data_IF_796403695149
#
_entry.id   IF_796403695149
#
_cell.length_a   1.000
_cell.length_b   1.000
_cell.length_c   1.000
_cell.angle_alpha   90.00
_cell.angle_beta   90.00
_cell.angle_gamma   90.00
#
_symmetry.space_group_name_H-M   'P 1'
#
loop_
_entity.id
_entity.type
_entity.pdbx_description
1 polymer ?
#
# COMPACT_ATOMS: atom_id res chain seq x y z
N UNK A 1 18.08 4.64 6.93
CA UNK A 1 17.34 4.11 6.40
C UNK A 1 15.89 4.42 6.52
N UNK A 2 15.57 4.89 5.06
CA UNK A 2 13.94 4.66 4.47
C UNK A 2 13.00 3.61 5.52
N UNK A 3 12.38 4.08 6.33
CA UNK A 3 11.19 3.20 6.89
C UNK A 3 10.53 2.40 5.99
N UNK A 4 10.67 1.42 5.15
CA UNK A 4 9.85 0.65 4.63
C UNK A 4 8.78 -0.15 4.97
N UNK A 5 7.88 -0.11 5.71
CA UNK A 5 6.81 -0.87 6.39
C UNK A 5 5.52 -0.72 5.86
N UNK A 6 5.18 0.05 5.07
CA UNK A 6 4.02 0.37 4.01
C UNK A 6 3.85 -0.26 3.12
N UNK A 7 2.46 -1.11 3.45
CA UNK A 7 1.93 -1.55 2.22
C UNK A 7 1.35 -0.59 1.22
N UNK A 8 0.93 -0.53 0.13
CA UNK A 8 -0.03 0.11 -0.92
C UNK A 8 -1.06 -0.53 -1.47
N UNK A 9 -2.33 -0.01 -1.19
CA UNK A 9 -3.94 -0.23 -1.07
C UNK A 9 -4.49 0.37 -2.26
N UNK A 10 -4.69 0.04 -3.54
CA UNK A 10 -5.42 0.50 -4.36
C UNK A 10 -6.56 0.14 -4.11
N UNK A 11 -7.06 1.88 -3.70
CA UNK A 11 -8.48 1.76 -3.05
C UNK A 11 -9.39 1.68 -4.50
N UNK A 12 -9.10 1.78 -5.75
CA UNK A 12 -9.76 2.04 -7.09
C UNK A 12 -10.19 0.32 -7.57
N UNK A 13 -9.30 -0.11 -7.16
CA UNK A 13 -8.85 -1.21 -7.76
C UNK A 13 -9.31 -2.49 -6.57
N UNK A 14 -9.99 -1.80 -5.42
CA UNK A 14 -10.23 -3.24 -4.04
C UNK A 14 -11.91 -3.05 -4.42
N UNK A 15 -12.20 -4.23 -3.89
CA UNK A 15 -13.61 -4.36 -3.54
C UNK A 15 -13.99 -4.84 -1.82
N UNK A 16 -14.65 -4.00 -1.30
CA UNK A 16 -14.72 -4.36 0.29
C UNK A 16 -13.84 -5.00 0.92
N UNK A 17 -13.70 -6.33 0.82
CA UNK A 17 -12.53 -6.91 2.18
C UNK A 17 -11.45 -7.39 1.56
N UNK A 18 -11.88 -7.07 -0.06
CA UNK A 18 -10.76 -7.98 -1.26
C UNK A 18 -9.94 -6.63 -1.33
N UNK A 19 -8.43 -6.84 -0.64
CA UNK A 19 -7.56 -5.23 -1.19
C UNK A 19 -6.65 -5.68 -2.42
N UNK A 20 -6.32 -5.19 -3.54
CA UNK A 20 -5.61 -4.87 -4.31
C UNK A 20 -4.61 -4.17 -4.13
N UNK A 21 -3.46 -4.81 -3.68
CA UNK A 21 -1.66 -4.77 -2.94
C UNK A 21 -0.98 -4.39 -4.37
N UNK A 22 -0.12 -3.01 -3.70
CA UNK A 22 1.12 -2.87 -4.86
C UNK A 22 2.45 -4.08 -4.94
N UNK A 23 2.82 -3.42 -6.23
CA UNK A 23 4.17 -4.56 -6.36
C UNK A 23 3.70 -6.01 -6.69
N UNK A 24 4.62 -6.45 -7.73
CA UNK A 24 4.35 -8.21 -8.17
C UNK A 24 5.27 -8.80 -7.53
N UNK A 25 6.30 -8.43 -7.01
CA UNK A 25 7.78 -8.73 -6.22
C UNK A 25 8.03 -7.59 -5.26
N UNK A 26 8.44 -8.03 -4.08
CA UNK A 26 9.21 -7.36 -3.27
C UNK A 26 10.82 -6.78 -3.45
N UNK A 27 11.20 -5.56 -3.58
CA UNK A 27 12.46 -5.20 -3.82
C UNK A 27 13.30 -5.32 -2.31
N UNK A 28 14.54 -5.57 -2.57
CA UNK A 28 15.54 -5.11 -1.50
C UNK A 28 16.30 -3.70 -1.23
N UNK A 29 16.69 -3.76 -0.07
CA UNK A 29 17.01 -2.34 0.20
C UNK A 29 17.91 -1.20 -0.59
N UNK A 30 18.18 -2.00 -1.06
CA UNK A 30 19.46 -1.51 -2.19
C UNK A 30 18.97 -1.18 -3.84
N UNK A 31 17.52 -1.58 -3.92
CA UNK A 31 17.06 -1.59 -4.90
C UNK A 31 15.99 -0.51 -4.93
N UNK A 32 15.66 -0.18 -6.31
CA UNK A 32 14.22 0.70 -7.15
C UNK A 32 13.47 -0.03 -7.05
N UNK A 33 12.29 0.92 -5.96
CA UNK A 33 10.90 0.28 -5.79
C UNK A 33 10.26 0.10 -7.05
N UNK A 34 9.44 -1.36 -7.14
CA UNK A 34 8.32 -1.64 -7.69
C UNK A 34 7.20 -0.96 -7.72
N UNK A 35 6.75 0.04 -8.75
CA UNK A 35 5.57 1.19 -8.74
C UNK A 35 4.59 0.47 -9.60
N UNK A 36 4.73 -1.17 -9.94
CA UNK A 36 3.77 -1.98 -10.87
C UNK A 36 3.75 -2.88 -10.59
N UNK A 37 2.43 -3.37 -11.16
CA UNK A 37 2.13 -4.91 -10.55
C UNK A 37 0.79 -4.47 -9.78
N UNK A 38 -0.42 -5.67 -9.69
CA UNK A 38 -0.93 -6.16 -8.47
C UNK A 38 -1.02 -7.40 -8.06
N UNK A 39 -0.79 -7.34 -6.58
CA UNK A 39 -1.48 -8.79 -5.97
C UNK A 39 -2.60 -8.52 -5.37
N UNK A 40 -2.89 -9.52 -4.93
CA UNK A 40 -3.90 -9.89 -3.88
C UNK A 40 -3.99 -9.82 -2.69
N UNK A 41 -5.00 -10.04 -1.74
CA UNK A 41 -4.72 -10.12 -0.19
C UNK A 41 -3.92 -10.70 0.00
N UNK A 42 -3.83 -12.15 0.00
CA UNK A 42 -3.71 -13.36 0.30
C UNK A 42 -1.73 -12.97 -0.12
N UNK A 43 -1.57 -12.80 -0.82
CA UNK A 43 0.04 -12.34 -1.57
C UNK A 43 0.78 -11.47 -0.34
N UNK A 44 0.03 -10.49 0.35
CA UNK A 44 0.93 -10.13 1.22
C UNK A 44 2.45 -9.64 1.37
N UNK A 45 2.94 -11.29 1.80
CA UNK A 45 4.35 -11.61 1.68
C UNK A 45 5.32 -10.53 0.85
N UNK A 46 4.96 -11.47 -0.25
CA UNK A 46 5.46 -10.92 -1.65
C UNK A 46 5.16 -9.67 -2.34
N UNK A 47 4.37 -8.75 -1.90
CA UNK A 47 4.13 -7.09 -2.11
C UNK A 47 5.24 -6.24 -2.02
N UNK A 48 5.35 -5.21 -2.61
CA UNK A 48 6.14 -4.00 -2.21
C UNK A 48 5.98 -3.74 -0.98
N UNK A 49 7.25 -3.06 -0.19
CA UNK A 49 7.23 -2.37 0.73
C UNK A 49 7.85 -0.98 0.68
N UNK A 50 6.68 -0.10 0.88
CA UNK A 50 7.55 1.27 0.73
C UNK A 50 7.38 2.21 1.65
N UNK A 51 8.40 3.15 1.93
CA UNK A 51 8.33 4.50 2.73
C UNK A 51 7.27 5.79 2.20
N UNK A 52 6.51 6.95 2.96
CA UNK A 52 5.87 7.19 2.43
C UNK A 52 6.91 8.34 1.17
N UNK A 53 7.92 8.29 1.63
CA UNK A 53 8.87 9.07 0.55
C UNK A 53 8.91 8.45 -0.54
N UNK A 54 9.10 7.15 -0.67
CA UNK A 54 8.86 6.49 -2.05
C UNK A 54 7.92 6.99 -3.27
N UNK A 55 6.36 7.23 -2.68
CA UNK A 55 5.14 7.74 -2.99
C UNK A 55 5.83 9.06 -3.23
N UNK A 56 5.78 9.79 -2.06
CA UNK A 56 5.94 11.28 -2.33
C UNK A 56 6.91 11.89 -3.52
N UNK A 57 8.32 11.29 -3.53
CA UNK A 57 9.17 11.38 -4.95
C UNK A 57 8.49 11.05 -6.12
N UNK A 58 7.68 9.90 -6.49
CA UNK A 58 7.37 9.18 -7.41
C UNK A 58 5.74 9.82 -8.16
N UNK A 59 4.94 10.22 -7.42
CA UNK A 59 3.66 10.37 -7.51
C UNK A 59 3.24 12.14 -7.16
N UNK A 60 4.11 12.23 -6.06
CA UNK A 60 4.17 13.76 -5.88
C UNK A 60 2.74 13.18 -4.58
N UNK A 61 1.90 14.86 -3.93
CA UNK A 61 0.58 14.84 -3.53
C UNK A 61 -0.25 14.95 -4.60
N UNK A 62 -1.16 14.07 -3.81
CA UNK A 62 -2.40 14.38 -5.09
C UNK A 62 -3.21 13.13 -4.95
N UNK A 63 -3.74 12.03 -6.01
CA UNK A 63 -4.60 10.96 -5.93
C UNK A 63 -4.12 9.71 -5.06
N UNK A 64 -3.10 9.74 -4.54
CA UNK A 64 -2.16 9.18 -3.43
C UNK A 64 -2.11 9.56 -2.20
N UNK A 65 -2.65 8.80 -1.28
CA UNK A 65 -2.23 9.65 0.19
C UNK A 65 -1.06 8.91 0.53
N UNK A 66 -0.47 9.94 0.39
CA UNK A 66 1.34 9.54 1.34
C UNK A 66 1.78 10.70 1.93
N UNK A 67 0.75 11.52 2.66
CA UNK A 67 1.21 12.84 3.64
C UNK A 67 1.37 11.75 5.26
N UNK A 68 0.64 10.50 5.36
CA UNK A 68 0.69 9.87 6.22
C UNK A 68 -0.08 8.31 5.85
N UNK A 69 0.35 7.30 7.16
CA UNK A 69 -0.11 6.32 6.90
C UNK A 69 -1.64 6.04 7.28
N UNK A 70 -2.31 5.56 6.71
CA UNK A 70 -3.90 5.11 7.17
C UNK A 70 -4.30 3.87 8.00
N UNK A 71 -5.14 4.11 9.38
CA UNK A 71 -5.16 2.67 10.14
C UNK A 71 -6.23 2.07 8.93
N UNK A 72 -5.73 0.31 9.15
CA UNK A 72 -7.01 -0.56 8.50
C UNK A 72 -7.87 -0.73 8.97
N UNK A 73 -8.96 -0.71 8.55
CA UNK A 73 -10.21 -1.17 8.78
C UNK A 73 -10.94 -1.62 7.99
N UNK A 74 -12.35 -2.22 8.17
CA UNK A 74 -13.06 -3.27 7.44
C UNK A 74 -13.38 -1.76 6.71
N UNK A 75 -14.01 -1.01 6.52
CA UNK A 75 -14.51 0.55 5.83
C UNK A 75 -13.57 0.83 4.90
N UNK A 76 -11.98 0.51 5.05
CA UNK A 76 -11.05 0.86 4.22
C UNK A 76 -11.33 1.98 2.63
N UNK A 77 -12.15 0.93 2.15
CA UNK A 77 -12.21 1.01 0.93
C UNK A 77 -13.30 2.82 0.68
N UNK A 78 -14.53 2.49 1.60
CA UNK A 78 -15.59 3.30 1.31
C UNK A 78 -14.84 4.30 2.18
N UNK A 79 -14.26 4.57 2.91
CA UNK A 79 -13.42 5.55 3.85
C UNK A 79 -12.75 6.78 3.09
N UNK A 80 -11.61 5.92 2.41
CA UNK A 80 -10.68 6.76 0.97
C UNK A 80 -11.24 6.63 0.14
N UNK A 81 -12.40 6.79 -0.48
CA UNK A 81 -12.72 6.29 -1.94
C UNK A 81 -12.10 7.29 -2.86
N UNK A 82 -11.95 8.92 -1.79
CA UNK A 82 -11.50 9.56 -3.15
C UNK A 82 -9.87 9.59 -3.22
N UNK A 83 -9.54 9.02 -2.98
CA UNK A 83 -8.39 8.75 -3.03
C UNK A 83 -8.31 6.91 -3.87
N UNK A 84 -6.85 7.27 -5.12
CA UNK A 84 -6.98 6.20 -5.91
C UNK A 84 -6.27 4.93 -4.58
N UNK A 85 -5.01 5.62 -3.96
CA UNK A 85 -4.33 4.60 -3.56
C UNK A 85 -4.02 4.64 -1.70
N UNK A 86 -3.34 4.35 -0.98
CA UNK A 86 -3.59 4.83 0.37
C UNK A 86 -2.48 3.38 1.13
N UNK A 87 -1.41 4.24 2.04
CA UNK A 87 -0.70 3.19 2.53
C UNK A 87 -0.99 3.26 4.02
N UNK A 88 -0.84 1.63 4.52
CA UNK A 88 -1.46 1.21 5.14
C UNK A 88 0.14 0.26 5.94
N UNK A 89 0.19 0.27 7.67
CA UNK A 89 1.53 -0.30 8.16
C UNK A 89 1.27 -1.98 7.64
N UNK A 90 2.47 -2.70 7.26
CA UNK A 90 2.63 -4.21 7.24
C UNK A 90 2.15 -4.59 8.26
N UNK A 91 2.51 -4.82 9.44
CA UNK A 91 2.23 -5.15 10.63
C UNK A 91 0.48 -5.51 10.74
N UNK A 92 -0.01 -4.17 11.09
CA UNK A 92 -1.09 -3.87 10.60
C UNK A 92 -2.42 -4.48 9.87
N UNK A 93 -1.83 -4.37 8.68
CA UNK A 93 -2.88 -5.56 7.78
C UNK A 93 -2.28 -7.21 8.10
N UNK A 94 -1.23 -6.99 8.20
CA UNK A 94 -0.97 -8.78 8.82
C UNK A 94 -1.88 -9.14 10.02
N UNK A 95 -2.07 -8.30 10.75
CA UNK A 95 -3.11 -8.70 12.11
C UNK A 95 -4.45 -8.13 11.48
N UNK A 96 -5.02 -8.30 10.54
CA UNK A 96 -6.14 -7.58 10.02
C UNK A 96 -6.68 -8.42 9.18
N UNK A 97 -5.61 -9.35 8.21
CA UNK A 97 -5.79 -10.58 7.20
C UNK A 97 -5.89 -12.14 8.40
N UNK A 98 -5.30 -12.21 9.82
CA UNK A 98 -5.12 -13.28 9.99
C UNK A 98 -6.33 -13.63 11.11
#
# INVERSE_FOLDING_TARGET
>A
MTDRKYLAISIKHSAGTRFTLWGWERTKDDQKRCFSGYMGTMDYDKCELYSLEDFQRHYGNGVIKCDKPVKMTMDLVKKWAEYDTVLVNYGEYKTFVN
#
